data_IF_037110783945
#
_entry.id   IF_037110783945
#
_cell.length_a   1.000
_cell.length_b   1.000
_cell.length_c   1.000
_cell.angle_alpha   90.00
_cell.angle_beta   90.00
_cell.angle_gamma   90.00
#
_symmetry.space_group_name_H-M   'P 1'
#
loop_
_entity.id
_entity.type
_entity.pdbx_description
1 polymer ?
#
# COMPACT_ATOMS: atom_id res chain seq x y z
N UNK A 1 34.84 -32.23 -4.17
CA UNK A 1 33.99 -31.30 -3.14
C UNK A 1 33.81 -29.92 -4.66
N UNK A 2 35.32 -29.57 -4.95
CA UNK A 2 35.14 -28.26 -5.57
C UNK A 2 34.43 -28.43 -6.97
N UNK A 3 34.46 -29.15 -7.88
CA UNK A 3 33.18 -29.29 -8.94
C UNK A 3 31.89 -28.93 -8.63
N UNK A 4 31.14 -29.48 -7.51
CA UNK A 4 29.93 -29.32 -6.83
C UNK A 4 29.66 -27.71 -6.83
N UNK A 5 30.54 -26.43 -6.69
CA UNK A 5 30.58 -25.20 -5.62
C UNK A 5 30.77 -24.13 -7.13
N UNK A 6 32.02 -25.05 -8.02
CA UNK A 6 31.93 -24.29 -9.15
C UNK A 6 30.32 -24.49 -10.57
N UNK A 7 29.45 -25.42 -10.50
CA UNK A 7 28.34 -25.61 -11.43
C UNK A 7 27.02 -24.58 -10.77
N UNK A 8 27.17 -23.87 -9.17
CA UNK A 8 26.14 -23.36 -8.79
C UNK A 8 26.08 -21.47 -9.24
N UNK A 9 24.81 -21.37 -10.11
CA UNK A 9 24.99 -20.16 -10.72
C UNK A 9 24.39 -18.82 -9.28
N UNK A 10 24.56 -19.19 -8.50
CA UNK A 10 24.93 -17.73 -7.63
C UNK A 10 26.41 -17.59 -7.33
N UNK A 11 26.71 -16.56 -7.29
CA UNK A 11 27.79 -16.17 -6.94
C UNK A 11 28.63 -16.67 -5.84
N UNK A 12 29.54 -17.37 -5.84
CA UNK A 12 30.78 -17.88 -4.29
C UNK A 12 31.84 -17.16 -4.41
N UNK A 13 32.15 -16.32 -3.38
CA UNK A 13 34.06 -16.71 -2.87
C UNK A 13 34.37 -17.23 -2.15
N UNK A 14 35.29 -17.51 -1.78
CA UNK A 14 36.59 -18.28 -0.44
C UNK A 14 37.28 -17.05 -0.13
N UNK A 15 37.13 -17.02 1.16
CA UNK A 15 38.47 -15.73 2.13
C UNK A 15 39.11 -17.20 2.97
N UNK A 16 40.84 -17.21 3.09
CA UNK A 16 41.28 -17.48 3.79
C UNK A 16 41.25 -17.15 5.61
N UNK A 17 41.95 -17.75 6.34
CA UNK A 17 42.29 -16.99 8.03
C UNK A 17 42.11 -15.74 7.75
N UNK A 18 42.93 -15.14 7.38
CA UNK A 18 43.59 -13.68 7.14
C UNK A 18 42.53 -12.61 6.56
N UNK A 19 41.60 -13.17 5.64
CA UNK A 19 40.73 -11.92 4.70
C UNK A 19 40.97 -12.10 3.59
N UNK A 20 41.76 -12.90 3.38
CA UNK A 20 42.16 -13.06 1.69
C UNK A 20 41.37 -13.74 0.89
N UNK A 21 41.33 -13.15 -0.61
CA UNK A 21 40.24 -14.07 -1.43
C UNK A 21 41.32 -15.07 -2.21
N UNK A 22 40.82 -16.47 -1.95
CA UNK A 22 41.76 -17.95 -2.47
C UNK A 22 40.73 -18.39 -3.33
N UNK A 23 39.33 -17.91 -3.78
CA UNK A 23 38.95 -18.55 -5.15
C UNK A 23 37.24 -18.11 -5.00
N UNK A 24 36.93 -17.83 -6.67
CA UNK A 24 36.07 -17.79 -7.06
C UNK A 24 35.05 -19.33 -7.61
N UNK A 25 33.74 -19.26 -7.94
CA UNK A 25 33.21 -19.79 -8.82
C UNK A 25 32.86 -19.17 -10.07
N UNK A 26 32.29 -19.40 -11.02
CA UNK A 26 31.63 -19.17 -11.92
C UNK A 26 30.95 -17.87 -12.06
N UNK A 27 29.67 -18.54 -11.16
CA UNK A 27 28.63 -17.26 -10.54
C UNK A 27 28.80 -15.89 -10.28
N UNK A 28 29.95 -16.14 -9.66
CA UNK A 28 30.86 -14.48 -9.11
C UNK A 28 31.67 -13.64 -10.22
N UNK A 29 31.94 -14.21 -12.00
CA UNK A 29 32.71 -14.09 -12.31
C UNK A 29 32.06 -12.66 -12.78
N UNK A 30 30.46 -12.92 -12.90
CA UNK A 30 29.69 -11.70 -13.61
C UNK A 30 29.90 -10.11 -12.85
N UNK A 31 30.17 -10.02 -11.61
CA UNK A 31 30.60 -9.40 -10.80
C UNK A 31 31.74 -8.49 -10.54
N UNK A 32 32.55 -9.31 -11.44
CA UNK A 32 33.90 -8.66 -11.43
C UNK A 32 34.54 -7.44 -11.90
N UNK A 33 33.62 -7.24 -13.44
CA UNK A 33 33.52 -6.15 -14.16
C UNK A 33 33.23 -5.05 -13.32
N UNK A 34 32.58 -5.02 -12.74
CA UNK A 34 31.48 -3.78 -12.19
C UNK A 34 32.45 -3.33 -10.48
N UNK A 35 33.63 -4.37 -10.27
CA UNK A 35 33.99 -4.30 -9.11
C UNK A 35 35.52 -3.39 -9.63
N UNK A 36 35.95 -3.41 -11.36
CA UNK A 36 37.16 -2.66 -11.27
C UNK A 36 37.96 -4.17 -11.89
N UNK A 37 37.64 -5.42 -12.02
CA UNK A 37 38.70 -6.15 -12.38
C UNK A 37 38.38 -7.11 -13.99
N UNK A 38 39.10 -7.65 -14.25
CA UNK A 38 38.95 -8.12 -15.52
C UNK A 38 39.48 -9.34 -15.96
N UNK A 39 40.18 -10.29 -14.90
CA UNK A 39 40.01 -11.48 -14.41
C UNK A 39 39.84 -11.85 -12.80
N UNK A 40 39.62 -13.04 -13.04
CA UNK A 40 40.04 -13.81 -11.60
C UNK A 40 41.30 -13.85 -10.89
N UNK A 41 42.13 -14.22 -11.72
CA UNK A 41 43.64 -13.82 -11.28
C UNK A 41 44.05 -12.69 -10.39
N UNK A 42 43.44 -11.49 -11.17
CA UNK A 42 43.49 -10.03 -10.93
C UNK A 42 42.52 -10.01 -9.30
N UNK A 43 41.39 -10.69 -8.89
CA UNK A 43 40.89 -10.75 -8.15
C UNK A 43 41.13 -11.65 -6.61
N UNK A 44 41.53 -12.45 -7.07
CA UNK A 44 42.20 -13.81 -5.94
C UNK A 44 43.64 -13.07 -5.60
N UNK A 45 43.68 -13.27 -4.67
CA UNK A 45 44.98 -12.60 -3.42
C UNK A 45 44.78 -10.96 -3.32
N UNK A 46 43.80 -10.34 -2.75
CA UNK A 46 42.99 -9.07 -2.41
C UNK A 46 42.76 -9.55 -1.22
N UNK A 47 42.69 -9.00 -0.50
CA UNK A 47 41.92 -8.86 1.48
C UNK A 47 40.11 -8.49 0.69
N UNK A 48 39.83 -8.96 1.16
CA UNK A 48 38.27 -9.00 0.86
C UNK A 48 37.59 -7.12 1.22
N UNK A 49 38.11 -6.89 2.26
CA UNK A 49 37.77 -5.17 2.64
C UNK A 49 38.42 -4.41 1.54
N UNK A 50 39.33 -4.42 1.03
CA UNK A 50 40.03 -3.49 0.18
C UNK A 50 38.39 -3.75 -1.29
N UNK A 51 38.34 -4.54 -1.19
CA UNK A 51 37.84 -4.91 -2.57
C UNK A 51 36.17 -4.84 -2.70
N UNK A 52 35.25 -5.32 -1.37
CA UNK A 52 33.87 -5.00 -0.97
C UNK A 52 34.47 -4.34 0.32
N UNK A 53 34.16 -2.88 0.78
CA UNK A 53 34.87 -2.01 2.40
C UNK A 53 33.43 -2.38 3.31
N UNK A 54 32.49 -3.12 2.65
CA UNK A 54 31.28 -2.60 3.83
C UNK A 54 31.08 -4.52 4.26
N UNK A 55 32.15 -5.27 3.88
CA UNK A 55 31.96 -6.79 3.91
C UNK A 55 32.09 -6.65 5.63
N UNK A 56 31.35 -7.84 6.08
CA UNK A 56 31.43 -8.42 7.43
C UNK A 56 32.21 -8.91 7.54
N UNK A 57 32.66 -9.92 6.77
CA UNK A 57 33.62 -11.29 6.90
C UNK A 57 34.83 -11.28 7.96
N UNK A 58 35.54 -9.35 7.80
CA UNK A 58 36.17 -10.23 9.40
C UNK A 58 35.68 -10.82 10.62
N UNK A 59 34.21 -10.13 10.72
CA UNK A 59 33.94 -10.57 11.92
C UNK A 59 33.36 -12.03 11.97
N UNK A 60 32.74 -12.68 10.94
CA UNK A 60 32.76 -13.76 10.89
C UNK A 60 34.16 -14.91 10.67
N UNK A 61 34.97 -13.96 10.47
CA UNK A 61 36.50 -14.93 10.86
C UNK A 61 36.85 -15.01 12.32
N UNK A 62 36.45 -14.12 13.08
CA UNK A 62 36.91 -13.40 14.37
C UNK A 62 36.04 -13.89 15.10
N UNK A 63 34.74 -14.08 14.88
CA UNK A 63 33.83 -14.78 16.20
C UNK A 63 33.26 -16.23 15.81
N UNK A 64 33.87 -16.59 14.28
CA UNK A 64 33.20 -18.08 13.83
C UNK A 64 31.38 -18.49 13.95
N UNK A 65 31.18 -16.94 14.18
CA UNK A 65 29.48 -16.91 14.18
C UNK A 65 28.76 -16.77 12.73
N UNK A 66 27.89 -17.63 11.84
CA UNK A 66 27.71 -17.09 10.50
C UNK A 66 27.02 -15.97 10.58
N UNK A 67 27.18 -15.15 9.18
CA UNK A 67 25.91 -14.19 8.30
C UNK A 67 24.85 -14.40 7.57
N UNK A 68 23.94 -15.24 7.89
CA UNK A 68 23.36 -15.80 6.81
C UNK A 68 22.37 -14.97 5.77
N UNK A 69 21.91 -13.76 6.31
CA UNK A 69 21.29 -12.97 5.24
C UNK A 69 21.51 -11.47 5.66
N UNK A 70 22.04 -10.89 4.64
CA UNK A 70 22.65 -9.37 5.19
C UNK A 70 22.59 -8.59 3.82
N UNK A 71 22.46 -6.93 3.99
CA UNK A 71 22.30 -6.18 2.95
C UNK A 71 23.58 -5.96 2.61
N UNK A 72 24.08 -6.46 1.54
CA UNK A 72 25.48 -5.21 0.96
C UNK A 72 25.24 -4.34 -0.28
N UNK A 73 25.61 -3.27 0.19
CA UNK A 73 25.42 -2.55 -1.13
C UNK A 73 27.03 -1.79 -1.48
N UNK A 74 27.61 -2.45 -2.99
CA UNK A 74 28.92 -2.09 -3.34
C UNK A 74 28.53 -1.24 -4.59
N UNK A 75 29.87 -1.09 -5.46
CA UNK A 75 30.07 -0.43 -6.87
C UNK A 75 29.47 -1.55 -7.98
N UNK A 76 28.75 -2.48 -7.64
CA UNK A 76 28.60 -3.81 -8.37
C UNK A 76 26.61 -3.51 -8.36
N UNK A 77 26.19 -2.87 -7.22
CA UNK A 77 25.11 -3.22 -6.95
C UNK A 77 24.95 -3.55 -5.29
N UNK A 78 23.20 -3.63 -4.94
CA UNK A 78 22.70 -3.87 -3.64
C UNK A 78 22.20 -5.55 -4.11
N UNK A 79 22.78 -6.10 -2.98
CA UNK A 79 22.67 -8.22 -2.89
C UNK A 79 22.01 -8.17 -1.26
N UNK A 80 21.45 -9.29 -1.51
CA UNK A 80 21.03 -9.98 -0.61
C UNK A 80 22.71 -10.93 -0.46
N UNK A 81 23.31 -11.08 0.74
CA UNK A 81 24.35 -11.48 0.69
C UNK A 81 24.78 -12.76 2.06
N UNK A 82 24.86 -14.02 2.08
CA UNK A 82 25.64 -14.58 3.06
C UNK A 82 27.12 -14.59 3.36
N UNK A 83 27.45 -15.39 4.80
CA UNK A 83 28.92 -15.48 5.20
C UNK A 83 28.32 -16.52 5.95
N UNK A 84 29.29 -17.54 5.38
CA UNK A 84 29.94 -18.92 6.48
C UNK A 84 31.02 -18.78 6.79
N UNK A 85 31.47 -18.88 8.53
CA UNK A 85 32.58 -19.48 8.68
C UNK A 85 32.90 -20.99 7.95
N UNK A 86 33.99 -21.34 8.00
CA UNK A 86 34.70 -22.48 7.29
C UNK A 86 35.17 -23.11 8.66
N UNK A 87 35.41 -24.48 9.01
CA UNK A 87 36.11 -24.80 9.97
C UNK A 87 37.10 -26.25 9.27
N UNK A 88 37.80 -26.46 10.49
CA UNK A 88 38.30 -27.79 10.50
C UNK A 88 37.79 -28.59 11.26
N UNK A 89 38.64 -30.00 11.61
CA UNK A 89 38.05 -31.02 12.10
C UNK A 89 38.14 -30.75 13.54
N UNK A 90 38.87 -29.80 14.01
CA UNK A 90 39.22 -29.31 15.29
C UNK A 90 38.58 -27.85 15.73
N UNK A 91 37.58 -27.82 15.03
CA UNK A 91 36.27 -27.00 15.14
C UNK A 91 36.75 -25.16 14.83
N UNK A 92 38.22 -25.35 14.41
CA UNK A 92 38.92 -23.58 14.72
C UNK A 92 38.50 -23.39 13.06
N UNK A 93 38.02 -21.74 12.94
CA UNK A 93 38.18 -21.35 11.90
C UNK A 93 39.02 -20.96 10.77
N UNK A 94 38.99 -21.98 9.77
CA UNK A 94 40.18 -21.81 8.66
C UNK A 94 40.27 -20.44 7.45
N UNK A 95 38.86 -20.37 7.70
CA UNK A 95 38.64 -19.03 6.37
C UNK A 95 36.84 -18.53 6.34
N UNK A 96 36.25 -18.69 5.48
CA UNK A 96 34.98 -18.14 4.94
C UNK A 96 34.60 -18.18 3.87
N UNK A 97 32.92 -18.54 3.70
CA UNK A 97 32.68 -18.34 2.16
C UNK A 97 31.74 -17.24 2.21
N UNK A 98 31.46 -15.87 1.23
CA UNK A 98 30.62 -15.12 1.13
C UNK A 98 29.84 -15.58 -0.13
N UNK A 99 28.47 -15.73 0.03
CA UNK A 99 27.30 -16.27 -1.54
C UNK A 99 26.87 -14.98 -1.59
N UNK A 100 25.96 -14.33 -2.96
CA UNK A 100 25.14 -14.01 -3.30
C UNK A 100 24.17 -14.83 -3.20
N UNK A 101 23.07 -14.50 -2.58
CA UNK A 101 22.11 -14.82 -2.45
C UNK A 101 20.67 -14.81 -3.74
N UNK A 102 20.63 -13.47 -3.52
CA UNK A 102 20.21 -12.28 -4.44
C UNK A 102 20.68 -11.19 -5.06
N UNK A 103 21.14 -11.29 -6.50
CA UNK A 103 21.76 -10.21 -6.71
C UNK A 103 20.47 -8.94 -7.41
N UNK A 104 19.38 -8.87 -7.06
CA UNK A 104 18.46 -7.82 -7.30
C UNK A 104 17.62 -8.24 -6.09
N UNK A 105 17.53 -7.67 -5.19
CA UNK A 105 16.12 -8.47 -4.21
C UNK A 105 15.70 -7.14 -4.11
N UNK A 106 15.56 -5.99 -4.75
CA UNK A 106 14.41 -5.44 -5.20
C UNK A 106 13.23 -5.90 -6.02
N UNK A 107 13.71 -7.06 -6.72
CA UNK A 107 12.71 -7.65 -7.93
C UNK A 107 12.40 -9.13 -6.95
N UNK A 108 13.72 -9.83 -6.51
CA UNK A 108 13.09 -11.43 -5.71
C UNK A 108 12.61 -11.36 -4.26
N UNK A 109 12.55 -9.99 -3.73
CA UNK A 109 12.47 -9.75 -2.18
C UNK A 109 10.88 -9.37 -2.15
N UNK A 110 10.47 -8.99 -3.48
CA UNK A 110 9.25 -8.47 -3.52
C UNK A 110 7.93 -9.30 -3.20
N UNK A 111 8.05 -10.79 -3.56
CA UNK A 111 7.26 -11.57 -3.45
C UNK A 111 7.18 -11.60 -1.06
N UNK A 112 8.48 -12.15 -1.33
CA UNK A 112 8.26 -11.92 0.63
C UNK A 112 8.25 -10.92 0.66
N UNK A 113 7.78 -9.78 0.64
CA UNK A 113 7.79 -8.36 1.21
C UNK A 113 6.31 -8.62 1.18
N UNK A 114 5.72 -8.75 -0.25
CA UNK A 114 4.09 -8.97 -0.10
C UNK A 114 3.89 -9.69 0.79
N UNK A 115 4.00 -11.28 1.08
CA UNK A 115 3.23 -12.23 1.78
C UNK A 115 3.85 -11.97 3.26
N UNK A 116 4.90 -11.22 3.87
CA UNK A 116 4.84 -10.39 5.15
C UNK A 116 4.03 -9.62 5.32
N UNK A 117 3.80 -8.76 4.26
CA UNK A 117 2.72 -7.69 4.82
C UNK A 117 1.67 -8.25 4.62
N UNK A 118 0.86 -9.49 3.50
CA UNK A 118 -0.28 -10.11 4.25
C UNK A 118 -0.34 -10.81 5.43
N UNK A 119 0.62 -11.78 5.75
CA UNK A 119 0.86 -12.20 6.98
C UNK A 119 0.68 -11.08 8.31
N UNK A 120 1.27 -10.60 7.95
CA UNK A 120 0.89 -9.10 9.47
C UNK A 120 -0.89 -8.63 9.07
N UNK A 121 -1.38 -8.35 8.10
CA UNK A 121 -2.65 -8.02 7.46
C UNK A 121 -3.58 -9.03 8.27
N UNK A 122 -3.30 -10.26 8.10
CA UNK A 122 -4.10 -11.54 8.53
C UNK A 122 -3.95 -11.82 10.21
N UNK A 123 -2.91 -11.99 10.36
CA UNK A 123 -2.51 -11.38 12.13
C UNK A 123 -3.48 -10.46 12.64
N UNK A 124 -3.42 -9.40 12.38
CA UNK A 124 -3.98 -7.92 12.81
C UNK A 124 -5.17 -8.00 12.45
N UNK A 125 -5.98 -9.05 11.64
CA UNK A 125 -7.32 -9.27 11.26
C UNK A 125 -7.74 -10.06 12.20
N UNK A 126 -7.04 -10.95 12.63
CA UNK A 126 -7.51 -12.30 13.79
C UNK A 126 -7.00 -11.53 15.19
N UNK A 127 -5.97 -10.80 15.44
CA UNK A 127 -5.96 -10.11 16.14
C UNK A 127 -7.27 -9.13 16.36
N UNK A 128 -7.74 -9.08 15.44
CA UNK A 128 -8.99 -7.88 15.83
C UNK A 128 -10.22 -8.43 15.96
N UNK A 129 -10.40 -9.69 15.19
CA UNK A 129 -11.51 -10.35 15.44
C UNK A 129 -11.79 -11.33 16.70
N UNK A 130 -10.32 -11.63 17.61
CA UNK A 130 -10.40 -11.97 19.00
C UNK A 130 -10.62 -10.72 19.86
N UNK A 131 -9.92 -10.04 19.79
CA UNK A 131 -10.77 -8.61 20.26
C UNK A 131 -11.92 -8.13 20.28
N UNK A 132 -12.75 -8.26 19.04
CA UNK A 132 -14.19 -8.03 19.19
C UNK A 132 -15.13 -8.97 19.72
N UNK A 133 -14.43 -10.49 19.79
CA UNK A 133 -15.04 -11.46 20.84
C UNK A 133 -14.96 -11.50 22.03
N UNK A 134 -13.92 -11.03 22.38
CA UNK A 134 -13.61 -10.89 23.88
C UNK A 134 -14.56 -9.33 24.57
N UNK A 135 -15.31 -8.26 23.46
CA UNK A 135 -15.74 -7.36 24.20
C UNK A 135 -17.26 -7.61 23.87
N UNK A 136 -17.71 -8.58 22.98
CA UNK A 136 -19.14 -8.95 22.98
C UNK A 136 -19.47 -9.85 24.29
N UNK A 137 -18.62 -10.27 24.79
CA UNK A 137 -18.39 -11.09 26.26
C UNK A 137 -18.52 -10.37 27.49
N UNK A 138 -18.16 -9.16 27.19
CA UNK A 138 -18.45 -8.25 28.14
C UNK A 138 -19.57 -7.17 28.44
N UNK A 139 -20.54 -7.52 29.08
CA UNK A 139 -21.43 -6.20 29.24
C UNK A 139 -21.23 -5.02 29.17
N UNK A 140 -22.19 -4.22 29.01
CA UNK A 140 -21.34 -2.73 28.79
C UNK A 140 -21.84 -1.82 26.97
N UNK A 141 -22.89 -1.00 27.20
CA UNK A 141 -23.41 -0.21 26.43
C UNK A 141 -22.60 0.75 26.17
N UNK A 142 -21.87 0.52 24.59
CA UNK A 142 -20.60 1.81 24.29
C UNK A 142 -20.84 1.50 22.86
N UNK A 143 -21.44 2.63 22.16
CA UNK A 143 -20.87 2.91 20.65
C UNK A 143 -19.24 2.38 20.45
N UNK A 144 -19.72 1.06 19.85
CA UNK A 144 -18.04 0.48 19.78
C UNK A 144 -17.37 1.07 18.50
N UNK A 145 -16.24 1.93 18.51
CA UNK A 145 -15.51 1.88 17.47
C UNK A 145 -15.21 0.66 16.53
N UNK A 146 -16.06 0.63 15.35
CA UNK A 146 -15.30 0.01 14.63
C UNK A 146 -13.88 -0.08 13.99
N UNK A 147 -12.81 -0.70 14.37
CA UNK A 147 -11.71 -1.41 13.68
C UNK A 147 -11.48 -0.19 12.26
N UNK A 148 -10.38 0.37 11.92
CA UNK A 148 -10.31 1.17 10.56
C UNK A 148 -10.24 0.05 9.93
N UNK A 149 -10.77 -0.03 8.76
CA UNK A 149 -10.51 -1.05 7.67
C UNK A 149 -9.73 -1.23 6.89
N UNK A 150 -8.66 -0.48 6.22
CA UNK A 150 -7.57 0.13 5.95
C UNK A 150 -6.35 0.28 6.93
N UNK A 151 -5.19 0.00 6.75
CA UNK A 151 -3.86 1.02 7.01
C UNK A 151 -2.89 1.28 6.12
N UNK A 152 -1.97 2.03 6.46
CA UNK A 152 -0.85 2.38 5.39
C UNK A 152 -0.64 1.04 4.68
N UNK A 153 -0.43 -0.36 4.94
CA UNK A 153 0.20 -1.20 4.01
C UNK A 153 -0.69 -1.75 3.28
N UNK A 154 -2.38 -1.67 3.47
CA UNK A 154 -3.63 -1.49 1.89
C UNK A 154 -2.83 -0.55 1.30
N UNK A 155 -2.46 0.82 0.99
CA UNK A 155 -1.81 1.37 0.15
C UNK A 155 -0.82 0.88 -0.24
N UNK A 156 -0.92 -0.32 -1.95
CA UNK A 156 0.11 -0.87 -2.06
C UNK A 156 0.87 0.16 -3.19
N UNK A 157 2.37 -0.01 -3.43
CA UNK A 157 3.23 0.82 -4.03
C UNK A 157 4.35 0.89 -3.14
N UNK A 158 5.58 0.54 -3.82
CA UNK A 158 7.03 1.25 -3.40
C UNK A 158 7.66 2.02 -4.14
N UNK A 159 6.98 2.62 -5.37
CA UNK A 159 7.44 3.79 -5.62
C UNK A 159 7.54 4.98 -5.47
N UNK A 160 8.89 5.77 -5.83
CA UNK A 160 9.01 7.57 -5.09
C UNK A 160 7.98 8.27 -4.72
N UNK A 161 7.02 7.93 -6.03
CA UNK A 161 5.26 8.69 -5.97
C UNK A 161 4.67 7.90 -4.49
N UNK A 162 4.56 6.99 -4.70
CA UNK A 162 3.92 5.96 -3.72
C UNK A 162 4.38 6.32 -2.09
N UNK A 163 6.01 6.36 -2.19
CA UNK A 163 6.39 6.50 -0.72
C UNK A 163 6.13 7.47 -0.13
N UNK A 164 6.40 9.15 -1.22
CA UNK A 164 6.62 10.38 -1.17
C UNK A 164 5.02 10.52 -0.39
N UNK A 165 3.50 10.06 -0.92
CA UNK A 165 2.22 10.53 -0.55
C UNK A 165 2.20 9.35 0.76
N UNK A 166 2.85 8.21 0.95
CA UNK A 166 2.63 7.66 2.64
C UNK A 166 3.37 8.23 3.65
N UNK A 167 4.30 9.10 3.10
CA UNK A 167 5.43 9.77 3.66
C UNK A 167 4.19 10.81 4.35
N UNK A 168 3.94 11.50 3.36
CA UNK A 168 2.88 13.00 3.91
C UNK A 168 1.35 12.43 4.33
N UNK A 169 1.10 11.53 3.94
CA UNK A 169 0.18 10.82 5.10
C UNK A 169 0.25 10.41 6.47
N UNK A 170 1.40 10.21 6.71
CA UNK A 170 1.93 9.75 8.36
C UNK A 170 2.12 11.17 8.97
N UNK A 171 2.57 12.28 8.44
CA UNK A 171 2.34 13.16 8.74
C UNK A 171 1.16 13.74 9.19
N UNK A 172 0.74 13.96 7.88
CA UNK A 172 -0.68 14.11 8.34
C UNK A 172 -1.47 13.63 9.32
N UNK A 173 -1.14 12.13 9.74
CA UNK A 173 -1.97 11.43 10.87
C UNK A 173 -2.02 11.96 11.82
N UNK A 174 -0.15 12.51 12.23
CA UNK A 174 -0.20 13.04 13.53
C UNK A 174 -0.55 14.35 13.97
N UNK A 175 -0.79 14.82 12.85
CA UNK A 175 -1.59 16.82 12.88
C UNK A 175 -3.34 16.98 13.27
N UNK A 176 -3.75 17.65 13.76
CA UNK A 176 -5.32 17.68 14.04
C UNK A 176 -5.60 18.37 13.01
N UNK A 177 -5.32 19.25 12.09
CA UNK A 177 -5.60 19.75 11.33
C UNK A 177 -6.23 19.07 9.45
N UNK A 178 -7.19 19.64 9.05
CA UNK A 178 -8.10 19.31 8.32
C UNK A 178 -6.91 18.80 7.01
N UNK A 179 -7.18 17.38 6.31
CA UNK A 179 -6.57 16.83 5.50
C UNK A 179 -7.22 16.74 3.91
N UNK A 180 -6.76 17.47 2.76
CA UNK A 180 -7.37 17.49 1.23
C UNK A 180 -6.70 16.26 0.87
N UNK A 181 -7.27 15.57 0.41
CA UNK A 181 -6.84 13.95 -0.70
C UNK A 181 -7.07 14.51 -2.12
N UNK A 182 -6.31 14.98 -3.21
CA UNK A 182 -6.34 15.27 -4.27
C UNK A 182 -6.27 14.08 -5.29
N UNK A 183 -7.24 13.84 -5.86
CA UNK A 183 -6.81 13.08 -7.18
C UNK A 183 -7.33 12.05 -7.73
N UNK A 184 -7.38 11.55 -9.18
CA UNK A 184 -7.93 10.91 -10.03
C UNK A 184 -9.13 9.95 -9.48
N UNK A 185 -10.13 9.28 -9.88
CA UNK A 185 -11.32 8.62 -9.29
C UNK A 185 -10.62 7.02 -8.92
N UNK A 186 -10.15 6.45 -7.95
CA UNK A 186 -9.97 4.72 -7.82
C UNK A 186 -8.34 4.69 -7.76
N UNK A 187 -7.51 5.83 -7.34
CA UNK A 187 -6.14 6.29 -6.50
C UNK A 187 -5.91 5.95 -5.50
N UNK A 188 -6.94 5.53 -4.54
CA UNK A 188 -6.70 4.94 -3.53
C UNK A 188 -6.74 5.90 -2.27
N UNK A 189 -7.83 7.16 -2.76
CA UNK A 189 -7.93 8.09 -1.82
C UNK A 189 -8.57 8.09 0.07
N UNK A 190 -9.83 6.90 -0.35
CA UNK A 190 -9.97 6.29 0.06
C UNK A 190 -9.23 5.43 1.35
N UNK A 191 -8.88 4.36 0.96
CA UNK A 191 -7.60 4.13 1.72
C UNK A 191 -6.76 4.50 2.56
N UNK A 192 -6.21 5.91 2.17
CA UNK A 192 -5.64 6.83 2.87
C UNK A 192 -6.10 7.91 3.68
N UNK A 193 -7.31 7.47 3.42
CA UNK A 193 -8.21 8.44 4.68
C UNK A 193 -8.41 7.48 5.91
N UNK A 194 -8.77 6.22 5.98
CA UNK A 194 -8.54 5.33 6.52
C UNK A 194 -7.22 5.17 7.28
N UNK A 195 -5.93 4.77 6.32
CA UNK A 195 -4.94 4.88 6.97
C UNK A 195 -4.33 5.89 8.30
N UNK A 196 -4.62 6.90 7.37
CA UNK A 196 -4.69 8.54 8.02
C UNK A 196 -5.21 8.50 9.82
N UNK A 197 -6.88 7.79 9.58
CA UNK A 197 -7.14 7.87 10.71
C UNK A 197 -6.86 6.45 11.55
N UNK A 198 -6.33 5.51 11.24
CA UNK A 198 -6.14 4.75 12.28
C UNK A 198 -4.72 5.09 12.55
N UNK A 199 -3.50 5.91 12.30
CA UNK A 199 -2.84 6.12 12.81
C UNK A 199 -2.29 8.00 13.28
N UNK A 200 -3.87 8.22 13.53
CA UNK A 200 -4.24 9.43 14.43
C UNK A 200 -4.29 9.32 15.42
N UNK A 201 -4.25 10.21 16.48
CA UNK A 201 -4.56 10.36 18.25
C UNK A 201 -6.34 10.01 18.22
N UNK A 202 -6.54 10.19 16.60
CA UNK A 202 -8.17 9.87 16.80
C UNK A 202 -8.41 8.20 16.66
N UNK A 203 -7.68 7.14 16.56
CA UNK A 203 -8.04 6.00 16.40
C UNK A 203 -8.62 5.21 16.88
N UNK A 204 -8.98 5.19 18.52
CA UNK A 204 -10.08 4.95 19.24
C UNK A 204 -11.50 5.38 19.10
N UNK A 205 -11.38 6.96 17.92
CA UNK A 205 -12.62 7.36 18.10
C UNK A 205 -13.59 6.78 16.65
N UNK A 206 -14.63 6.90 16.41
CA UNK A 206 -15.50 6.69 14.70
C UNK A 206 -14.94 7.25 14.14
N UNK A 207 -14.71 6.52 12.48
CA UNK A 207 -14.53 6.93 11.40
C UNK A 207 -15.58 6.94 10.86
N UNK A 208 -16.55 8.09 10.13
CA UNK A 208 -17.94 7.86 9.50
C UNK A 208 -17.37 8.60 8.47
N UNK A 209 -17.72 8.10 7.23
CA UNK A 209 -17.53 7.97 5.74
C UNK A 209 -18.95 8.65 5.17
N UNK A 210 -18.82 9.51 4.24
CA UNK A 210 -19.83 10.13 3.15
C UNK A 210 -19.40 10.20 1.98
N UNK A 211 -19.94 9.51 1.26
CA UNK A 211 -19.75 9.70 -0.87
C UNK A 211 -21.09 10.70 -0.93
N UNK A 212 -20.16 12.08 -0.91
CA UNK A 212 -21.47 12.84 -1.74
C UNK A 212 -21.49 12.98 -2.76
N UNK A 213 -20.94 12.09 -3.65
CA UNK A 213 -21.55 12.14 -4.79
C UNK A 213 -22.65 10.62 -4.96
N UNK A 214 -22.82 9.89 -3.83
CA UNK A 214 -23.83 8.79 -4.06
C UNK A 214 -25.43 9.03 -3.18
N UNK A 215 -25.41 10.10 -2.53
CA UNK A 215 -26.71 10.46 -1.75
C UNK A 215 -27.09 12.19 -2.64
N UNK A 216 -28.35 11.74 -3.18
CA UNK A 216 -29.25 13.07 -3.63
C UNK A 216 -28.79 13.75 -2.55
N UNK A 217 -29.06 14.84 -3.48
CA UNK A 217 -28.52 16.22 -2.98
C UNK A 217 -29.61 16.89 -1.81
N UNK A 218 -30.96 16.12 -2.30
CA UNK A 218 -31.70 16.79 -1.47
C UNK A 218 -31.95 16.20 0.03
N UNK A 219 -30.98 15.03 -0.02
CA UNK A 219 -30.93 14.28 1.76
C UNK A 219 -29.02 14.43 2.15
N UNK A 220 -28.75 15.20 1.18
CA UNK A 220 -27.27 15.75 1.95
C UNK A 220 -27.69 16.56 3.18
N UNK A 221 -28.17 17.08 3.36
CA UNK A 221 -28.68 17.94 4.69
C UNK A 221 -28.75 17.34 5.33
N UNK A 222 -29.63 16.55 5.57
CA UNK A 222 -30.83 15.60 6.90
C UNK A 222 -29.61 14.66 7.51
N UNK A 223 -28.62 14.39 5.98
CA UNK A 223 -27.41 13.30 6.25
C UNK A 223 -26.61 13.70 7.28
N UNK A 224 -25.81 14.85 6.94
CA UNK A 224 -24.63 15.66 7.48
C UNK A 224 -25.39 16.16 8.86
N UNK A 225 -26.27 17.06 9.26
CA UNK A 225 -26.92 17.94 9.96
C UNK A 225 -28.25 17.03 11.61
N UNK A 226 -28.58 16.41 10.42
CA UNK A 226 -29.50 15.12 11.36
C UNK A 226 -30.72 16.04 10.62
N UNK A 227 -31.73 15.34 11.82
CA UNK A 227 -33.13 15.91 11.67
C UNK A 227 -33.94 15.91 12.82
N UNK A 228 -34.36 16.77 13.62
CA UNK A 228 -34.66 16.87 14.64
C UNK A 228 -36.11 15.95 15.18
N UNK A 229 -36.54 15.45 16.05
CA UNK A 229 -38.04 15.13 16.24
C UNK A 229 -38.90 15.80 15.74
N UNK A 230 -39.93 15.26 14.89
CA UNK A 230 -41.21 16.08 14.17
C UNK A 230 -41.25 16.88 13.56
N UNK A 231 -40.11 17.44 13.27
CA UNK A 231 -39.33 18.14 12.03
C UNK A 231 -40.22 18.59 10.21
N UNK A 232 -40.67 17.50 10.26
CA UNK A 232 -41.99 17.47 9.05
C UNK A 232 -42.80 16.29 9.04
N UNK A 233 -43.79 16.70 8.87
CA UNK A 233 -44.74 15.86 8.31
C UNK A 233 -44.49 14.49 7.78
N UNK A 234 -44.21 12.89 8.47
CA UNK A 234 -43.49 11.55 7.93
C UNK A 234 -41.93 11.74 8.89
N UNK A 235 -41.33 12.60 9.61
CA UNK A 235 -40.48 12.30 10.15
C UNK A 235 -40.58 11.47 11.03
N UNK A 236 -39.38 10.59 11.74
CA UNK A 236 -39.02 9.53 12.53
C UNK A 236 -39.41 10.04 14.44
N UNK A 237 -40.49 9.37 14.70
CA UNK A 237 -40.75 10.38 16.05
C UNK A 237 -39.68 10.84 17.26
N UNK A 238 -38.38 9.91 16.98
CA UNK A 238 -37.12 9.82 17.47
C UNK A 238 -36.15 11.36 16.77
N UNK A 239 -36.05 11.91 16.10
CA UNK A 239 -35.70 12.05 14.93
C UNK A 239 -34.54 11.48 14.63
N UNK A 240 -33.30 11.84 13.65
CA UNK A 240 -32.18 11.20 13.36
C UNK A 240 -30.89 11.22 13.63
N UNK A 241 -29.69 11.18 13.70
CA UNK A 241 -28.67 11.99 14.25
C UNK A 241 -27.90 12.03 12.62
N UNK A 242 -27.07 13.02 12.43
CA UNK A 242 -26.30 13.69 10.93
C UNK A 242 -25.11 12.92 11.87
N UNK A 243 -24.33 12.71 10.55
CA UNK A 243 -22.74 12.48 9.97
C UNK A 243 -21.53 13.38 11.18
N UNK A 244 -22.07 14.71 11.87
CA UNK A 244 -21.12 15.24 12.57
C UNK A 244 -21.16 14.81 13.83
N UNK A 245 -22.36 14.08 13.98
CA UNK A 245 -22.68 13.96 15.40
C UNK A 245 -22.23 12.60 15.78
N UNK A 246 -22.50 11.46 14.72
CA UNK A 246 -21.75 10.10 14.52
C UNK A 246 -20.48 10.37 14.58
N UNK A 247 -19.82 11.66 14.48
CA UNK A 247 -18.16 11.42 13.85
C UNK A 247 -17.39 12.28 15.36
N UNK A 248 -18.73 12.56 15.88
CA UNK A 248 -17.65 13.16 17.35
C UNK A 248 -17.08 12.49 18.10
N UNK A 249 -15.74 13.11 18.37
CA UNK A 249 -14.72 12.43 18.94
C UNK A 249 -13.87 11.95 18.12
N UNK A 250 -13.95 11.75 16.74
CA UNK A 250 -13.76 10.94 15.91
C UNK A 250 -13.07 12.03 14.45
N UNK A 251 -13.34 11.34 13.43
CA UNK A 251 -13.12 11.65 11.96
C UNK A 251 -14.21 11.74 10.86
N UNK A 252 -14.24 12.46 10.00
CA UNK A 252 -15.31 12.73 9.43
C UNK A 252 -14.51 12.57 7.96
N UNK A 253 -14.69 11.66 7.13
CA UNK A 253 -14.71 11.56 6.15
C UNK A 253 -15.51 11.86 4.83
N UNK A 254 -14.96 13.07 4.10
CA UNK A 254 -15.88 13.41 3.13
C UNK A 254 -15.24 13.32 1.87
N UNK A 255 -16.07 11.86 1.01
CA UNK A 255 -15.53 11.89 -0.45
C UNK A 255 -16.31 12.59 -1.13
N UNK A 256 -15.72 12.71 -2.56
CA UNK A 256 -16.03 13.83 -3.71
C UNK A 256 -16.53 14.76 -3.23
N UNK A 257 -15.92 15.59 -2.03
CA UNK A 257 -16.14 17.08 -1.83
C UNK A 257 -16.68 18.05 -2.94
N UNK A 258 -15.83 17.83 -4.09
CA UNK A 258 -16.39 18.63 -5.12
C UNK A 258 -17.24 18.76 -5.83
N UNK A 259 -18.21 17.31 -5.70
CA UNK A 259 -19.96 17.36 -6.33
C UNK A 259 -21.02 18.08 -4.91
N UNK A 260 -20.15 18.59 -3.98
CA UNK A 260 -20.98 19.22 -2.82
C UNK A 260 -21.90 20.76 -3.19
N UNK A 261 -23.63 20.07 -3.06
CA UNK A 261 -24.23 21.20 -3.59
C UNK A 261 -23.60 23.28 -3.36
N UNK A 262 -23.63 24.25 -3.63
CA UNK A 262 -23.19 25.45 -2.72
C UNK A 262 -23.79 26.17 -1.74
N UNK A 263 -25.14 25.56 -1.21
CA UNK A 263 -25.68 25.92 -0.66
C UNK A 263 -24.99 25.23 0.72
N UNK A 264 -25.00 23.80 0.92
CA UNK A 264 -24.58 22.77 1.53
C UNK A 264 -23.07 22.94 2.04
N UNK A 265 -22.40 24.02 0.92
CA UNK A 265 -20.85 24.30 1.13
C UNK A 265 -20.71 25.34 2.39
N UNK A 266 -21.86 26.15 2.05
CA UNK A 266 -21.43 27.37 3.42
C UNK A 266 -22.18 27.18 4.28
N UNK A 267 -23.16 25.95 4.25
CA UNK A 267 -23.44 25.41 5.65
C UNK A 267 -22.49 24.55 6.60
N UNK A 268 -21.81 23.55 5.75
CA UNK A 268 -20.52 22.99 5.79
C UNK A 268 -19.58 24.34 6.64
N UNK A 269 -19.31 25.18 5.88
CA UNK A 269 -18.01 26.03 6.63
C UNK A 269 -18.65 26.59 7.54
N UNK A 270 -20.00 26.64 8.15
CA UNK A 270 -20.26 27.38 9.50
C UNK A 270 -19.81 26.45 10.22
N UNK A 271 -20.41 25.20 10.04
CA UNK A 271 -19.97 24.16 10.96
C UNK A 271 -18.83 24.06 11.41
N UNK A 272 -17.89 23.73 10.52
CA UNK A 272 -16.22 23.76 10.69
C UNK A 272 -16.07 25.32 11.11
N UNK A 273 -16.22 26.11 11.26
CA UNK A 273 -15.41 27.41 11.74
C UNK A 273 -16.48 27.27 13.03
N UNK A 274 -17.72 27.41 13.47
CA UNK A 274 -18.34 27.27 14.88
C UNK A 274 -17.94 26.06 15.67
N UNK A 275 -17.68 24.94 14.98
CA UNK A 275 -17.51 23.51 16.00
C UNK A 275 -19.10 23.01 16.22
N UNK A 276 -20.22 23.63 15.78
CA UNK A 276 -21.57 23.32 16.23
C UNK A 276 -22.92 23.04 14.76
N UNK A 277 -23.47 22.48 14.96
CA UNK A 277 -24.35 22.14 13.97
C UNK A 277 -25.67 22.23 14.58
N UNK A 278 -26.76 22.83 13.78
CA UNK A 278 -28.14 23.23 13.76
C UNK A 278 -29.31 21.84 13.01
N UNK A 279 -29.89 20.88 13.72
CA UNK A 279 -30.44 19.45 13.09
C UNK A 279 -31.27 20.49 12.39
N UNK A 280 -31.98 19.84 11.42
CA UNK A 280 -33.02 20.29 10.58
C UNK A 280 -34.35 20.38 11.37
N UNK A 281 -35.16 21.33 11.29
CA UNK A 281 -36.44 21.63 11.99
C UNK A 281 -36.30 21.80 13.58
N UNK A 282 -35.11 22.06 13.39
CA UNK A 282 -34.18 22.51 15.24
C UNK A 282 -33.40 23.72 15.37
N UNK A 283 -33.84 24.98 16.05
CA UNK A 283 -33.07 26.25 16.27
C UNK A 283 -31.59 25.89 17.42
N UNK A 284 -31.73 24.19 18.18
CA UNK A 284 -30.49 24.07 18.92
C UNK A 284 -29.26 24.23 18.55
N UNK A 285 -28.17 24.46 18.86
CA UNK A 285 -26.93 24.06 18.60
C UNK A 285 -26.51 23.04 19.31
N UNK A 286 -25.93 22.12 18.25
CA UNK A 286 -25.16 21.38 18.79
C UNK A 286 -23.67 20.98 18.66
N UNK A 287 -22.87 21.28 19.66
CA UNK A 287 -21.68 21.13 19.56
C UNK A 287 -20.59 19.44 18.94
N UNK A 288 -19.62 19.88 18.65
CA UNK A 288 -19.31 18.50 17.99
C UNK A 288 -17.43 19.10 18.24
N UNK A 289 -16.51 17.16 18.00
CA UNK A 289 -14.83 17.82 18.41
C UNK A 289 -14.96 16.36 17.35
N UNK A 290 -14.89 17.31 15.79
CA UNK A 290 -14.65 16.49 15.02
C UNK A 290 -13.53 16.73 13.75
N UNK A 291 -12.42 15.50 13.36
CA UNK A 291 -11.24 15.68 12.55
C UNK A 291 -12.22 15.81 10.79
N UNK A 292 -11.84 16.58 10.13
CA UNK A 292 -12.07 16.56 8.84
C UNK A 292 -10.72 16.06 7.59
N UNK A 293 -11.30 14.81 7.06
CA UNK A 293 -10.31 14.50 5.67
C UNK A 293 -11.69 14.36 4.63
N UNK A 294 -11.32 14.97 3.54
CA UNK A 294 -11.71 15.28 2.52
C UNK A 294 -11.11 14.75 1.40
N UNK A 295 -11.80 14.38 0.01
CA UNK A 295 -11.00 13.96 -1.06
C UNK A 295 -12.26 14.12 -2.05
N UNK A 296 -10.96 14.66 -3.21
CA UNK A 296 -11.92 14.94 -4.21
C UNK A 296 -10.77 15.01 -5.52
N UNK A 297 -11.92 14.00 -7.10
CA UNK A 297 -11.13 13.74 -8.12
C UNK A 297 -11.23 15.06 -9.13
N UNK A 298 -12.22 16.11 -8.09
CA UNK A 298 -11.86 17.96 -9.34
C UNK A 298 -10.95 18.20 -9.26
N UNK A 299 -10.88 19.28 -10.22
CA UNK A 299 -10.05 20.60 -10.00
C UNK A 299 -10.64 21.29 -9.44
N UNK A 300 -10.70 21.66 -7.94
CA UNK A 300 -11.37 22.45 -6.90
C UNK A 300 -10.66 24.22 -7.71
N UNK A 301 -9.96 24.22 -8.06
CA UNK A 301 -9.09 25.36 -8.58
C UNK A 301 -10.03 26.03 -9.98
N UNK A 302 -10.14 25.27 -10.65
CA UNK A 302 -11.18 25.35 -11.94
C UNK A 302 -12.61 25.85 -11.20
N UNK A 303 -12.92 25.14 -10.35
CA UNK A 303 -14.63 25.30 -9.93
C UNK A 303 -14.63 25.78 -9.35
N UNK A 304 -13.72 26.74 -8.49
CA UNK A 304 -13.45 27.86 -8.06
C UNK A 304 -13.50 29.14 -8.71
N UNK A 305 -13.41 28.89 -10.08
CA UNK A 305 -13.25 29.80 -11.32
C UNK A 305 -14.91 30.00 -11.76
N UNK A 306 -15.38 28.81 -11.92
CA UNK A 306 -16.62 28.77 -12.66
C UNK A 306 -17.97 28.78 -11.29
N UNK A 307 -17.33 29.24 -9.98
CA UNK A 307 -18.34 29.61 -9.14
C UNK A 307 -18.84 28.29 -8.58
N UNK A 308 -18.66 27.12 -8.86
CA UNK A 308 -19.06 26.00 -8.23
C UNK A 308 -18.85 25.40 -7.25
N UNK A 309 -17.01 25.99 -6.53
CA UNK A 309 -17.17 25.86 -4.93
C UNK A 309 -16.83 26.61 -4.62
N UNK A 310 -16.91 27.37 -3.26
CA UNK A 310 -16.17 28.13 -2.29
C UNK A 310 -14.89 28.67 -1.75
N UNK A 311 -14.70 29.55 -2.21
CA UNK A 311 -13.26 29.83 -2.06
C UNK A 311 -13.01 29.90 -0.72
N UNK A 312 -13.48 30.27 0.47
CA UNK A 312 -13.46 30.12 1.58
C UNK A 312 -13.59 29.17 2.01
N UNK A 313 -14.50 28.00 1.98
CA UNK A 313 -14.46 26.32 2.33
C UNK A 313 -13.55 25.70 1.57
N UNK A 314 -12.94 26.21 0.39
CA UNK A 314 -11.64 25.64 0.15
C UNK A 314 -10.27 26.15 0.88
N UNK A 315 -10.14 27.28 1.38
CA UNK A 315 -9.09 27.30 2.07
C UNK A 315 -9.05 26.41 3.80
N UNK A 316 -10.23 26.52 3.95
CA UNK A 316 -10.84 25.92 5.57
C UNK A 316 -10.33 24.20 5.10
N UNK A 317 -10.45 23.54 4.10
CA UNK A 317 -10.21 22.11 4.07
C UNK A 317 -8.90 21.95 3.54
N UNK A 318 -8.61 22.74 2.69
CA UNK A 318 -6.92 22.97 2.15
C UNK A 318 -5.42 23.42 3.06
N UNK A 319 -5.50 22.89 4.15
CA UNK A 319 -4.39 22.86 5.19
C UNK A 319 -3.56 21.85 5.37
N UNK A 320 -3.84 20.70 5.21
CA UNK A 320 -2.76 19.62 4.49
C UNK A 320 -2.98 19.08 3.45
N UNK A 321 -2.81 19.79 2.07
CA UNK A 321 -3.10 18.95 0.83
C UNK A 321 -2.25 17.89 0.58
N UNK A 322 -2.91 16.71 -0.07
CA UNK A 322 -2.11 15.17 -0.41
C UNK A 322 -2.31 15.09 -1.67
N UNK A 323 -1.42 15.33 -2.87
CA UNK A 323 -1.75 14.64 -4.00
C UNK A 323 -1.75 13.27 -4.17
N UNK A 324 -2.64 12.41 -4.61
CA UNK A 324 -2.67 10.96 -4.95
C UNK A 324 -2.15 10.67 -6.04
N UNK A 325 -1.11 10.40 -6.60
CA UNK A 325 -0.49 10.05 -8.20
C UNK A 325 -1.26 8.94 -9.04
N UNK A 326 -1.86 9.62 -10.13
CA UNK A 326 -2.55 8.36 -10.86
C UNK A 326 -1.58 7.36 -10.85
N UNK A 327 -2.37 5.90 -11.57
CA UNK A 327 -1.15 5.05 -11.67
C UNK A 327 -0.29 4.75 -12.65
N UNK A 328 -0.48 5.42 -13.70
CA UNK A 328 0.31 6.31 -15.12
C UNK A 328 1.67 6.91 -14.23
N UNK A 329 1.61 7.52 -13.35
CA UNK A 329 2.31 8.44 -12.51
C UNK A 329 3.71 7.28 -11.87
N UNK A 330 3.01 6.07 -11.46
CA UNK A 330 3.61 5.03 -10.63
C UNK A 330 3.40 3.90 -11.13
N UNK A 331 3.62 3.50 -12.46
CA UNK A 331 3.74 2.49 -13.34
C UNK A 331 4.38 0.93 -12.56
N UNK A 332 5.52 1.51 -12.06
CA UNK A 332 6.34 0.42 -11.27
C UNK A 332 5.69 -0.45 -9.81
N UNK A 333 4.31 0.04 -9.78
CA UNK A 333 3.67 -0.53 -8.73
C UNK A 333 2.52 -1.39 -8.98
N UNK A 334 2.56 -1.56 -10.58
CA UNK A 334 1.50 -2.29 -11.03
C UNK A 334 2.02 -3.71 -10.70
N UNK A 335 3.21 -4.47 -10.31
CA UNK A 335 3.27 -6.12 -10.51
C UNK A 335 2.89 -6.19 -9.35
N UNK A 336 2.98 -5.44 -8.35
CA UNK A 336 2.98 -5.43 -6.95
C UNK A 336 1.04 -5.18 -6.61
N UNK A 337 0.36 -4.49 -7.11
CA UNK A 337 -0.73 -4.25 -7.19
C UNK A 337 -1.64 -5.45 -7.83
N UNK A 338 -1.13 -5.93 -9.23
CA UNK A 338 -1.79 -6.92 -9.73
C UNK A 338 -1.63 -8.43 -8.84
N UNK A 339 -0.68 -8.48 -8.12
CA UNK A 339 -0.74 -9.48 -7.00
C UNK A 339 -1.36 -9.51 -6.10
N UNK A 340 -1.31 -8.16 -5.39
CA UNK A 340 -2.37 -7.90 -4.64
C UNK A 340 -4.25 -8.61 -4.51
N UNK A 341 -4.35 -7.79 -5.91
CA UNK A 341 -5.38 -7.94 -5.96
C UNK A 341 -5.95 -9.16 -7.25
N UNK A 342 -4.77 -10.32 -7.42
CA UNK A 342 -4.71 -11.19 -7.62
C UNK A 342 -5.52 -12.57 -6.73
N UNK A 343 -4.56 -12.09 -5.51
CA UNK A 343 -4.94 -12.82 -4.45
C UNK A 343 -6.11 -12.57 -4.14
N UNK A 344 -6.68 -11.53 -3.81
CA UNK A 344 -8.04 -10.81 -3.20
C UNK A 344 -9.50 -11.93 -4.32
N UNK A 345 -8.95 -11.31 -5.44
CA UNK A 345 -9.79 -12.51 -6.57
C UNK A 345 -9.63 -14.20 -6.29
N UNK A 346 -8.78 -14.59 -6.26
CA UNK A 346 -8.79 -15.51 -5.96
C UNK A 346 -9.31 -16.31 -4.62
N UNK A 347 -9.16 -15.60 -3.57
CA UNK A 347 -9.70 -15.64 -2.32
C UNK A 347 -11.14 -15.74 -2.35
N UNK A 348 -11.74 -14.84 -3.39
CA UNK A 348 -13.08 -14.59 -3.46
C UNK A 348 -13.82 -15.87 -3.82
N UNK A 349 -13.18 -16.45 -5.11
CA UNK A 349 -13.91 -17.03 -6.18
C UNK A 349 -13.72 -18.67 -5.82
N UNK A 350 -12.40 -18.97 -4.50
CA UNK A 350 -11.72 -20.27 -4.32
C UNK A 350 -11.27 -20.75 -5.56
N UNK A 351 -10.65 -20.37 -6.26
CA UNK A 351 -9.76 -20.17 -7.08
C UNK A 351 -7.99 -20.20 -7.01
N UNK A 352 -7.23 -20.74 -7.85
CA UNK A 352 -5.39 -20.66 -7.66
C UNK A 352 -5.35 -19.55 -8.56
N UNK A 353 -4.60 -18.80 -8.01
CA UNK A 353 -4.32 -17.15 -8.45
C UNK A 353 -3.62 -17.70 -10.07
N UNK A 354 -4.31 -16.49 -10.95
CA UNK A 354 -3.75 -16.77 -12.61
C UNK A 354 -2.31 -16.37 -12.32
N UNK A 355 -1.39 -16.83 -12.93
CA UNK A 355 -0.24 -16.92 -13.40
C UNK A 355 -0.25 -15.67 -14.14
N UNK A 356 0.43 -14.71 -14.61
CA UNK A 356 0.11 -13.88 -15.47
C UNK A 356 1.57 -13.74 -16.19
N UNK A 357 1.69 -14.16 -17.20
CA UNK A 357 3.40 -14.21 -18.08
C UNK A 357 3.63 -12.76 -17.94
N UNK A 358 5.33 -12.90 -18.05
CA UNK A 358 5.92 -11.41 -18.29
C UNK A 358 5.23 -10.38 -19.31
N UNK A 359 5.07 -11.27 -20.15
CA UNK A 359 4.93 -10.58 -21.29
C UNK A 359 3.41 -9.79 -20.90
N UNK A 360 2.46 -10.39 -20.67
CA UNK A 360 1.08 -10.13 -20.43
C UNK A 360 1.29 -8.95 -19.14
N UNK A 361 2.59 -9.18 -18.06
CA UNK A 361 2.97 -7.95 -17.26
C UNK A 361 3.17 -6.47 -18.15
N UNK A 362 4.22 -6.87 -19.08
CA UNK A 362 4.76 -5.82 -19.84
C UNK A 362 3.89 -4.87 -20.59
N UNK A 363 2.78 -5.67 -20.80
CA UNK A 363 1.92 -5.04 -21.68
C UNK A 363 0.85 -4.18 -20.64
N UNK A 364 0.32 -4.84 -19.68
CA UNK A 364 -0.21 -4.15 -18.96
C UNK A 364 0.10 -2.33 -18.45
N UNK A 365 1.74 -2.88 -18.08
CA UNK A 365 2.71 -1.60 -17.78
C UNK A 365 2.83 -0.30 -19.05
N UNK A 366 2.62 -0.67 -20.52
CA UNK A 366 3.35 -0.19 -21.13
C UNK A 366 1.31 0.24 -21.91
N UNK A 367 0.45 -0.12 -21.32
CA UNK A 367 -0.91 0.45 -21.56
C UNK A 367 -1.09 2.06 -20.91
N UNK A 368 -1.88 2.64 -21.97
CA UNK A 368 -2.33 4.15 -21.14
C UNK A 368 -3.55 3.79 -20.43
N UNK A 369 -2.77 3.59 -19.25
CA UNK A 369 -4.17 3.76 -17.98
C UNK A 369 -4.84 4.69 -17.58
N UNK A 370 -5.84 5.19 -18.46
CA UNK A 370 -6.82 6.39 -18.39
C UNK A 370 -7.86 6.40 -17.47
N UNK A 371 -7.93 4.96 -16.64
CA UNK A 371 -8.74 4.81 -15.54
C UNK A 371 -8.04 4.27 -14.88
N UNK A 372 -7.63 4.08 -13.32
CA UNK A 372 -7.30 3.31 -12.83
C UNK A 372 -7.00 1.89 -11.89
N UNK A 373 -6.95 1.32 -11.05
CA UNK A 373 -7.41 0.19 -10.06
C UNK A 373 -8.58 -0.52 -10.59
N UNK A 374 -9.82 -0.04 -11.04
CA UNK A 374 -10.57 -1.27 -11.42
C UNK A 374 -10.58 -2.06 -12.98
N UNK A 375 -10.01 -1.11 -13.71
CA UNK A 375 -9.39 -1.67 -14.93
C UNK A 375 -8.19 -2.83 -14.40
N UNK A 376 -7.21 -2.95 -14.07
CA UNK A 376 -6.27 -3.58 -13.77
C UNK A 376 -6.85 -4.98 -12.96
N UNK A 377 -7.89 -4.80 -12.21
CA UNK A 377 -8.43 -5.80 -12.03
C UNK A 377 -9.66 -6.73 -13.04
N UNK A 378 -10.20 -5.75 -13.88
CA UNK A 378 -11.01 -6.29 -14.51
C UNK A 378 -10.19 -7.32 -15.66
N UNK A 379 -8.60 -6.47 -16.05
CA UNK A 379 -7.80 -7.44 -16.82
C UNK A 379 -7.53 -8.71 -15.94
N UNK A 380 -7.17 -8.92 -15.06
CA UNK A 380 -7.03 -9.77 -14.70
C UNK A 380 -8.01 -10.98 -14.57
N UNK A 381 -9.53 -10.48 -14.64
CA UNK A 381 -10.62 -11.49 -14.87
C UNK A 381 -10.83 -11.79 -15.74
N UNK A 382 -10.60 -11.34 -17.05
CA UNK A 382 -10.74 -11.71 -18.27
C UNK A 382 -9.96 -12.62 -18.44
N UNK A 383 -8.38 -12.86 -18.41
CA UNK A 383 -7.90 -13.50 -18.65
C UNK A 383 -8.19 -14.51 -17.78
N UNK A 384 -8.39 -15.05 -16.53
CA UNK A 384 -9.01 -16.05 -15.72
C UNK A 384 -10.22 -16.55 -16.47
N UNK A 385 -11.17 -16.04 -16.68
CA UNK A 385 -12.05 -16.54 -17.90
C UNK A 385 -11.79 -17.15 -19.48
N UNK A 386 -10.98 -16.16 -20.22
CA UNK A 386 -10.18 -16.76 -21.16
C UNK A 386 -9.67 -18.42 -21.32
N UNK A 387 -8.81 -18.36 -19.65
CA UNK A 387 -8.23 -19.58 -19.29
C UNK A 387 -8.96 -21.22 -19.18
N UNK A 388 -10.43 -20.31 -18.96
CA UNK A 388 -11.73 -21.67 -18.72
C UNK A 388 -12.21 -21.77 -19.54
N UNK A 389 -11.74 -21.76 -21.30
CA UNK A 389 -12.66 -22.17 -22.16
C UNK A 389 -11.95 -22.21 -23.27
N UNK A 390 -10.86 -23.26 -23.13
CA UNK A 390 -10.04 -23.65 -24.52
C UNK A 390 -10.97 -25.00 -25.28
N UNK A 391 -12.08 -24.68 -25.56
CA UNK A 391 -12.28 -25.46 -26.00
C UNK A 391 -13.57 -25.57 -26.70
N UNK A 392 -14.08 -24.68 -27.87
CA UNK A 392 -14.99 -24.76 -28.74
C UNK A 392 -14.88 -23.75 -30.24
N UNK A 393 -14.29 -24.41 -31.23
CA UNK A 393 -13.73 -23.78 -32.31
C UNK A 393 -13.04 -24.96 -33.13
N UNK A 394 -13.71 -25.60 -33.58
CA UNK A 394 -12.99 -26.43 -34.49
C UNK A 394 -14.54 -27.68 -34.77
N UNK A 395 -15.91 -27.48 -35.38
CA UNK A 395 -16.45 -28.32 -36.08
C UNK A 395 -17.63 -27.38 -36.82
N UNK A 396 -17.52 -27.32 -37.87
CA UNK A 396 -18.49 -26.94 -39.36
C UNK A 396 -18.09 -26.26 -40.26
N UNK A 397 -17.03 -27.42 -41.08
CA UNK A 397 -17.01 -26.95 -42.47
C UNK A 397 -16.84 -28.14 -43.23
N UNK A 398 -18.26 -28.62 -43.84
CA UNK A 398 -18.42 -29.87 -44.48
C UNK A 398 -19.68 -30.24 -44.92
N UNK A 399 -19.78 -29.76 -46.45
CA UNK A 399 -20.62 -30.93 -47.11
C UNK A 399 -21.96 -30.60 -46.60
N UNK A 400 -22.22 -30.58 -48.13
CA UNK A 400 -23.90 -30.82 -48.24
C UNK A 400 -24.42 -29.35 -49.93
N UNK A 401 -23.44 -30.05 -51.24
CA UNK A 401 -24.39 -29.60 -52.69
C UNK A 401 -25.69 -30.88 -52.58
N UNK A 402 -26.65 -29.69 -52.90
CA UNK A 402 -27.46 -30.19 -54.08
C UNK A 402 -28.82 -29.82 -54.11
#
# INVERSE_FOLDING_TARGET
MFHLFSSISQGMFLVDRSGRIVWVNEGYKRFLPALGFSSVDQFVGHMVEDVIPNTQMRRVLETGEPYLIDLLTNRAGTFVVSRIPLRDEADSVIGAIGMVLFDHPETTLQPLISKFARMQRDLDDARRELATQRLTQGTGKGHGARPSKYTFASFIGTSPAAVEVKRQARRAAQASSPVLLLGETGTGKELLAHAIHAASSRASGPLVSVNIAAVPDTLLEAEFFGVAPGAYTGAERKGRDGKFKLADGGTLFLDEIGDMPLGLQAKLLRALQEGEIEPLGSNKLVPFDVRVISATSRDLAVWMREGKFREDLYYRLNVLPIRVPPLRERRTDIPALVEALGDDVALRNGSALPELTADALALLCAQKLARQHPRVAQCARTDSDAQRHPAHRHAGAGAGAT
#
